data_IF_443632619631
#
_entry.id   IF_443632619631
#
_cell.length_a   1.000
_cell.length_b   1.000
_cell.length_c   1.000
_cell.angle_alpha   90.00
_cell.angle_beta   90.00
_cell.angle_gamma   90.00
#
_symmetry.space_group_name_H-M   'P 1'
#
loop_
_entity.id
_entity.type
_entity.pdbx_description
1 polymer ?
#
# COMPACT_ATOMS: atom_id res chain seq x y z
N UNK A 1 -37.28 3.30 0.37
CA UNK A 1 -36.03 3.99 0.60
C UNK A 1 -35.61 4.47 -1.15
N UNK A 2 -35.48 5.44 -1.46
CA UNK A 2 -34.79 6.21 -2.79
C UNK A 2 -33.52 5.59 -2.73
N UNK A 3 -32.58 5.49 -3.67
CA UNK A 3 -31.53 5.65 -3.86
C UNK A 3 -31.07 6.74 -4.43
N UNK A 4 -29.92 7.08 -3.71
CA UNK A 4 -29.41 8.32 -4.53
C UNK A 4 -28.47 8.27 -5.24
N UNK A 5 -27.67 7.47 -5.69
CA UNK A 5 -26.88 6.91 -6.91
C UNK A 5 -26.31 5.92 -6.84
N UNK A 6 -26.08 5.63 -7.73
CA UNK A 6 -25.32 4.10 -8.05
C UNK A 6 -23.77 4.15 -8.93
N UNK A 7 -23.05 3.15 -8.14
CA UNK A 7 -21.36 3.91 -8.83
C UNK A 7 -21.81 2.66 -9.57
N UNK A 8 -20.74 2.32 -10.75
CA UNK A 8 -20.36 1.60 -11.39
C UNK A 8 -18.91 0.29 -11.32
N UNK A 9 -19.08 -0.71 -11.19
CA UNK A 9 -18.28 -1.41 -10.89
C UNK A 9 -17.07 -1.65 -11.05
N UNK A 10 -16.79 -0.75 -12.08
CA UNK A 10 -15.56 -0.17 -13.58
C UNK A 10 -15.05 0.40 -12.98
N UNK A 11 -15.38 1.60 -12.15
CA UNK A 11 -14.54 2.46 -11.21
C UNK A 11 -14.74 2.11 -9.29
N UNK A 12 -14.90 1.19 -9.45
CA UNK A 12 -14.81 0.92 -7.35
C UNK A 12 -13.03 0.46 -7.39
N UNK A 13 -12.41 0.76 -6.64
CA UNK A 13 -10.88 -0.01 -6.60
C UNK A 13 -11.30 -0.60 -5.33
N UNK A 14 -10.43 -2.01 -5.12
CA UNK A 14 -10.83 -3.11 -4.55
C UNK A 14 -9.44 -3.74 -4.33
N UNK A 15 -8.67 -4.58 -3.33
CA UNK A 15 -7.65 -5.40 -3.70
C UNK A 15 -8.49 -6.49 -4.61
N UNK A 16 -8.99 -7.25 -4.76
CA UNK A 16 -9.35 -8.02 -6.11
C UNK A 16 -9.05 -7.16 -7.72
N UNK A 17 -9.21 -6.28 -7.66
CA UNK A 17 -9.27 -5.19 -8.87
C UNK A 17 -7.94 -4.94 -9.03
N UNK A 18 -7.28 -4.77 -8.17
CA UNK A 18 -5.77 -4.38 -8.53
C UNK A 18 -5.39 -6.15 -8.16
N UNK A 19 -5.14 -7.11 -7.83
CA UNK A 19 -4.54 -8.20 -7.69
C UNK A 19 -4.51 -8.80 -9.59
N UNK A 20 -6.26 -8.84 -9.95
CA UNK A 20 -6.47 -8.92 -11.35
C UNK A 20 -5.52 -8.29 -12.23
N UNK A 21 -5.82 -6.93 -12.39
CA UNK A 21 -4.91 -5.86 -13.16
C UNK A 21 -3.35 -6.49 -13.26
N UNK A 22 -2.82 -6.65 -12.18
CA UNK A 22 -1.58 -6.90 -12.09
C UNK A 22 -1.27 -8.28 -12.44
N UNK A 23 -2.06 -9.46 -12.47
CA UNK A 23 -1.69 -10.55 -12.18
C UNK A 23 -2.20 -11.52 -13.52
N UNK A 24 -3.00 -10.77 -14.17
CA UNK A 24 -3.09 -11.21 -15.77
C UNK A 24 -2.07 -11.41 -16.72
N UNK A 25 -1.27 -12.14 -17.17
CA UNK A 25 -0.56 -12.79 -18.08
C UNK A 25 -1.02 -11.90 -19.48
N UNK A 26 -2.13 -11.54 -19.98
CA UNK A 26 -2.82 -11.26 -21.05
C UNK A 26 -3.26 -8.80 -20.42
N UNK A 27 -2.73 -9.04 -19.53
CA UNK A 27 -3.04 -7.39 -19.13
C UNK A 27 -2.07 -6.29 -19.50
N UNK A 28 -2.79 -5.47 -19.99
CA UNK A 28 -1.72 -4.09 -20.20
C UNK A 28 -0.78 -4.15 -18.35
N UNK A 29 -0.81 -4.10 -17.49
CA UNK A 29 -0.62 -3.90 -16.73
C UNK A 29 0.26 -5.11 -15.64
N UNK A 30 0.22 -6.30 -16.29
CA UNK A 30 1.00 -7.69 -15.83
C UNK A 30 2.38 -7.09 -15.24
N UNK A 31 2.23 -7.75 -14.49
CA UNK A 31 3.26 -7.70 -13.65
C UNK A 31 3.95 -8.78 -12.98
N UNK A 32 4.97 -9.79 -13.64
CA UNK A 32 5.59 -11.20 -13.35
C UNK A 32 5.57 -11.28 -11.71
N UNK A 33 4.66 -12.47 -11.36
CA UNK A 33 5.41 -12.58 -10.06
C UNK A 33 4.41 -11.85 -8.84
N UNK A 34 3.77 -10.70 -9.66
CA UNK A 34 2.92 -9.37 -8.14
C UNK A 34 2.26 -10.25 -6.97
N UNK A 35 1.28 -11.37 -7.47
CA UNK A 35 0.80 -11.55 -6.32
C UNK A 35 1.69 -12.35 -5.37
N UNK A 36 2.57 -13.09 -5.61
CA UNK A 36 3.20 -14.07 -5.00
C UNK A 36 4.11 -12.99 -3.95
N UNK A 37 4.45 -11.62 -4.56
CA UNK A 37 5.62 -10.86 -4.02
C UNK A 37 4.47 -10.00 -2.91
N UNK A 38 3.52 -8.93 -3.21
CA UNK A 38 2.69 -8.65 -2.28
C UNK A 38 2.22 -9.57 -0.90
N UNK A 39 2.02 -10.99 -1.34
CA UNK A 39 1.23 -11.91 -0.11
C UNK A 39 2.81 -12.07 0.58
N UNK A 40 3.69 -12.27 0.07
CA UNK A 40 5.20 -12.49 0.75
C UNK A 40 5.47 -11.14 2.01
N UNK A 41 5.50 -10.09 0.94
CA UNK A 41 5.40 -9.24 2.16
C UNK A 41 4.19 -9.03 3.13
N UNK A 42 3.11 -8.78 2.87
CA UNK A 42 1.82 -8.90 3.83
C UNK A 42 2.05 -10.02 4.75
N UNK A 43 2.70 -11.26 4.69
CA UNK A 43 2.30 -12.36 5.56
C UNK A 43 3.73 -12.03 6.80
N UNK A 44 4.83 -11.64 5.69
CA UNK A 44 6.10 -11.49 6.69
C UNK A 44 5.35 -9.79 7.72
N UNK A 45 4.92 -8.92 7.25
CA UNK A 45 4.23 -7.82 8.13
C UNK A 45 3.14 -7.76 9.34
N UNK A 46 2.61 -8.70 8.65
CA UNK A 46 0.78 -9.06 9.35
C UNK A 46 1.25 -10.74 9.66
N UNK A 47 1.91 -11.03 10.82
CA UNK A 47 1.59 -12.60 11.17
C UNK A 47 0.62 -13.07 12.07
N UNK A 48 -0.40 -13.78 11.38
CA UNK A 48 -1.44 -13.60 11.38
C UNK A 48 -2.23 -13.42 10.25
N UNK A 49 -2.33 -12.72 9.44
CA UNK A 49 -3.10 -12.59 8.50
C UNK A 49 -3.38 -13.39 7.22
N UNK A 50 -4.49 -13.69 6.69
CA UNK A 50 -4.28 -14.70 5.15
C UNK A 50 -3.29 -13.95 4.48
N UNK A 51 -3.01 -12.78 3.61
CA UNK A 51 -2.10 -12.62 3.37
C UNK A 51 -3.56 -12.40 2.19
N UNK A 52 -2.70 -12.51 0.46
CA UNK A 52 -3.83 -12.43 -0.41
C UNK A 52 -4.21 -14.07 -0.73
N UNK A 53 -4.33 -14.73 0.35
CA UNK A 53 -4.68 -16.28 -0.09
C UNK A 53 -5.75 -16.46 0.13
N UNK A 54 -6.33 -15.64 0.87
CA UNK A 54 -7.85 -16.04 1.54
C UNK A 54 -9.08 -14.68 1.44
N UNK A 55 -9.86 -15.49 1.58
CA UNK A 55 -11.46 -13.99 1.84
C UNK A 55 -10.90 -13.73 3.71
N UNK A 56 -10.04 -13.83 3.88
CA UNK A 56 -9.97 -13.15 5.62
C UNK A 56 -8.50 -12.30 5.50
N UNK A 57 -8.09 -11.50 4.41
CA UNK A 57 -7.22 -10.33 4.41
C UNK A 57 -8.02 -9.48 6.00
N UNK A 58 -7.31 -9.32 6.51
CA UNK A 58 -7.47 -8.34 7.70
C UNK A 58 -7.41 -6.96 6.60
N UNK A 59 -7.92 -5.59 7.57
CA UNK A 59 -8.38 -4.65 7.38
C UNK A 59 -6.96 -3.56 6.78
N UNK A 60 -6.32 -4.03 7.69
CA UNK A 60 -4.65 -3.13 7.40
C UNK A 60 -3.92 -3.16 6.00
N UNK A 61 -3.93 -4.65 6.11
CA UNK A 61 -3.20 -5.04 4.89
C UNK A 61 -3.88 -4.60 3.72
N UNK A 62 -5.15 -4.46 3.45
CA UNK A 62 -5.86 -3.78 2.45
C UNK A 62 -5.91 -2.93 2.25
N UNK A 63 -5.48 -1.66 3.42
CA UNK A 63 -5.46 -0.45 2.61
C UNK A 63 -3.71 -0.21 2.25
N UNK A 64 -3.00 -1.29 2.69
CA UNK A 64 -1.66 -1.18 2.14
C UNK A 64 -1.50 -1.49 0.59
N UNK A 65 -2.37 -2.62 0.22
CA UNK A 65 -2.34 -2.79 -1.17
C UNK A 65 -3.05 -1.55 -1.76
N UNK A 66 -3.97 -0.81 -1.46
CA UNK A 66 -5.06 -0.04 -2.17
C UNK A 66 -4.09 1.08 -2.47
N UNK A 67 -3.78 1.50 -0.62
CA UNK A 67 -2.32 2.90 -1.31
C UNK A 67 -1.51 2.58 -1.60
N UNK A 68 -0.76 1.39 -2.21
CA UNK A 68 0.50 1.03 -3.11
C UNK A 68 0.14 1.31 -4.63
N UNK A 69 -1.30 1.08 -5.18
CA UNK A 69 -2.19 1.11 -6.25
C UNK A 69 -2.61 2.92 -6.62
N UNK A 70 -2.83 3.27 -5.46
CA UNK A 70 -2.99 5.01 -5.29
C UNK A 70 -2.05 5.84 -5.75
N UNK A 71 -0.52 5.12 -5.27
CA UNK A 71 0.37 5.65 -5.43
C UNK A 71 0.91 5.70 -6.85
N UNK A 72 0.58 4.40 -7.14
CA UNK A 72 1.20 4.64 -8.89
C UNK A 72 0.33 5.39 -10.07
N UNK A 73 -1.50 5.41 -9.61
CA UNK A 73 -2.52 6.13 -10.52
C UNK A 73 -1.95 7.94 -10.07
N UNK A 74 -1.66 8.19 -8.82
CA UNK A 74 -0.85 9.41 -8.75
C UNK A 74 0.15 9.98 -9.12
N UNK A 75 1.39 8.95 -8.98
CA UNK A 75 2.36 9.04 -9.87
C UNK A 75 2.28 9.44 -11.67
N UNK A 76 1.56 8.52 -12.34
CA UNK A 76 0.76 8.68 -13.28
C UNK A 76 0.18 10.43 -13.48
N UNK A 77 -1.04 10.46 -12.69
CA UNK A 77 -1.58 11.53 -12.55
C UNK A 77 -0.90 13.00 -12.61
N UNK A 78 0.41 13.14 -11.79
CA UNK A 78 0.90 14.02 -11.64
C UNK A 78 2.29 14.50 -12.90
N UNK A 79 2.48 13.75 -13.52
CA UNK A 79 3.73 13.50 -14.55
C UNK A 79 2.87 12.96 -15.66
N UNK A 80 1.87 13.45 -16.36
CA UNK A 80 0.77 13.47 -17.77
C UNK A 80 1.87 13.67 -18.84
N UNK A 81 2.49 14.66 -18.63
CA UNK A 81 3.17 15.79 -19.17
C UNK A 81 4.58 15.15 -20.27
N UNK A 82 4.74 14.20 -20.18
CA UNK A 82 5.81 12.83 -20.97
C UNK A 82 6.22 12.00 -20.07
N UNK A 83 6.12 11.39 -18.94
CA UNK A 83 6.54 10.39 -18.65
C UNK A 83 5.58 9.23 -19.02
N UNK A 84 4.40 8.97 -18.42
CA UNK A 84 3.37 8.05 -18.78
C UNK A 84 2.78 8.18 -20.17
N UNK A 85 2.22 7.09 -20.81
CA UNK A 85 1.38 7.32 -22.13
C UNK A 85 -0.29 7.70 -21.57
N UNK A 86 -0.44 8.75 -22.26
CA UNK A 86 -1.86 9.06 -21.72
C UNK A 86 -1.87 9.22 -20.04
N UNK A 87 -3.70 9.81 -19.47
CA UNK A 87 -3.76 10.10 -18.56
C UNK A 87 -4.11 8.90 -17.87
N UNK A 88 -4.08 9.43 -16.13
CA UNK A 88 -4.44 8.19 -15.41
C UNK A 88 -6.05 8.38 -15.52
N UNK A 89 -6.78 6.76 -15.71
CA UNK A 89 -8.31 7.00 -15.25
C UNK A 89 -8.98 7.58 -14.05
N UNK A 90 -8.12 7.69 -13.13
CA UNK A 90 -8.25 7.80 -11.74
C UNK A 90 -8.11 9.23 -10.80
N UNK A 91 -7.10 10.41 -12.36
CA UNK A 91 -6.66 11.46 -12.36
C UNK A 91 -8.12 12.42 -11.71
N UNK A 92 -9.17 12.39 -12.27
CA UNK A 92 -10.20 13.33 -11.58
C UNK A 92 -10.43 12.58 -10.04
N UNK A 93 -10.63 11.74 -9.55
CA UNK A 93 -10.68 11.19 -8.19
C UNK A 93 -9.55 11.54 -6.92
N UNK A 94 -8.37 11.33 -7.70
CA UNK A 94 -7.44 11.85 -6.84
C UNK A 94 -7.12 13.43 -6.65
N UNK A 95 -7.41 13.99 -7.42
CA UNK A 95 -7.95 15.66 -7.27
C UNK A 95 -9.04 16.14 -6.08
N UNK A 96 -9.72 15.01 -5.95
CA UNK A 96 -10.51 15.41 -4.89
C UNK A 96 -10.22 14.81 -3.64
N UNK A 97 -9.60 14.11 -3.42
CA UNK A 97 -8.88 13.28 -1.88
C UNK A 97 -7.67 14.17 -1.06
N UNK A 98 -7.39 14.36 -0.02
CA UNK A 98 -7.23 15.19 0.96
C UNK A 98 -5.89 15.02 1.15
N UNK A 99 -5.03 16.05 -0.10
CA UNK A 99 -3.69 16.72 0.15
C UNK A 99 -2.72 16.39 1.35
N UNK A 100 -3.58 16.43 2.41
CA UNK A 100 -2.99 16.16 3.48
C UNK A 100 -3.16 15.15 4.41
N UNK A 101 -2.44 14.89 5.28
CA UNK A 101 -2.98 13.16 6.11
C UNK A 101 -3.87 13.21 6.82
N UNK A 102 -4.36 12.54 6.76
CA UNK A 102 -5.79 12.85 7.74
C UNK A 102 -5.61 11.76 8.93
N UNK A 103 -6.02 12.43 10.27
CA UNK A 103 -5.22 12.23 11.37
C UNK A 103 -5.83 10.75 12.00
N UNK A 104 -4.89 10.28 12.46
CA UNK A 104 -4.87 8.74 12.81
C UNK A 104 -4.06 8.62 13.80
N UNK A 105 -4.47 7.74 14.80
CA UNK A 105 -2.96 7.22 15.90
C UNK A 105 -1.69 7.17 14.82
N UNK A 106 -1.31 6.24 13.81
CA UNK A 106 0.01 6.20 13.53
C UNK A 106 0.25 8.16 12.90
N UNK A 107 -0.43 8.48 12.90
CA UNK A 107 -0.07 10.36 12.12
C UNK A 107 0.03 11.32 13.43
N UNK A 108 0.10 11.18 14.92
CA UNK A 108 0.11 11.88 15.90
C UNK A 108 1.40 12.09 16.06
N UNK A 109 1.79 13.58 16.35
CA UNK A 109 2.78 13.89 16.80
C UNK A 109 3.08 13.67 18.56
N UNK A 110 4.19 13.89 19.19
CA UNK A 110 4.25 14.09 20.49
C UNK A 110 3.73 14.58 21.24
N UNK A 111 3.00 16.02 20.61
CA UNK A 111 2.29 17.22 21.01
C UNK A 111 0.74 16.30 21.13
N UNK A 112 0.34 15.83 20.19
CA UNK A 112 -0.97 14.98 19.84
C UNK A 112 -1.00 13.86 21.20
N UNK A 113 0.17 13.07 20.91
CA UNK A 113 0.03 12.14 22.12
C UNK A 113 -0.05 12.53 23.44
N UNK A 114 0.60 13.57 23.55
CA UNK A 114 0.73 14.22 25.39
C UNK A 114 -0.97 14.63 25.37
N UNK A 115 -1.38 15.44 24.45
CA UNK A 115 -2.82 15.95 24.69
C UNK A 115 -3.78 14.75 24.77
N UNK A 116 -3.76 13.11 24.32
CA UNK A 116 -4.41 12.82 24.72
C UNK A 116 -4.18 11.56 25.97
N UNK A 117 -3.24 11.95 26.72
CA UNK A 117 -2.33 11.84 28.03
C UNK A 117 -2.85 10.07 28.09
N UNK A 118 -2.77 9.04 26.96
CA UNK A 118 -2.72 7.92 27.44
C UNK A 118 -1.67 7.05 26.36
N UNK A 119 -0.75 6.30 27.46
CA UNK A 119 0.21 5.48 27.00
C UNK A 119 -0.42 4.32 26.18
N UNK A 120 -0.99 3.90 26.19
CA UNK A 120 -1.54 2.67 24.98
C UNK A 120 -2.03 3.21 23.96
N UNK A 121 -2.63 4.22 23.86
CA UNK A 121 -2.83 5.03 22.27
C UNK A 121 -1.55 5.44 21.70
N UNK A 122 -0.41 5.85 22.53
CA UNK A 122 0.78 5.90 22.25
C UNK A 122 1.68 5.10 21.66
N UNK A 123 1.43 4.03 22.42
CA UNK A 123 2.16 2.69 21.79
C UNK A 123 1.72 2.21 20.56
N UNK A 124 0.75 2.35 20.66
CA UNK A 124 -0.24 1.59 19.38
C UNK A 124 -0.20 2.32 18.10
N UNK A 125 -0.34 3.45 18.19
CA UNK A 125 0.33 4.46 16.76
C UNK A 125 1.16 4.39 16.94
N UNK A 126 2.66 4.40 17.71
CA UNK A 126 4.09 4.11 17.39
C UNK A 126 4.31 2.80 15.88
N UNK A 127 4.07 2.20 17.33
CA UNK A 127 3.56 0.50 16.64
C UNK A 127 2.96 0.54 15.52
N UNK A 128 2.31 0.95 15.11
CA UNK A 128 1.37 1.07 13.59
C UNK A 128 2.16 1.67 12.98
N UNK A 129 2.96 2.89 13.11
CA UNK A 129 3.78 3.74 12.45
C UNK A 129 4.88 2.78 11.80
N UNK A 130 5.87 2.34 13.21
CA UNK A 130 6.60 1.47 12.40
C UNK A 130 6.20 0.42 11.44
N UNK A 131 5.20 -0.40 11.58
CA UNK A 131 4.78 -1.90 10.99
C UNK A 131 4.61 -1.10 9.64
N UNK A 132 4.02 -0.04 9.38
CA UNK A 132 3.52 0.70 8.70
C UNK A 132 5.32 0.89 7.28
N UNK A 133 6.00 1.29 7.84
CA UNK A 133 7.37 1.73 7.58
C UNK A 133 7.88 0.52 7.19
N UNK A 134 8.20 -0.62 8.15
CA UNK A 134 8.36 -1.77 7.96
C UNK A 134 7.94 -2.55 6.70
N UNK A 135 6.38 -2.23 6.48
CA UNK A 135 5.96 -3.04 5.41
C UNK A 135 6.44 -2.19 4.00
N UNK A 136 6.62 -1.12 4.02
CA UNK A 136 6.94 0.17 2.87
C UNK A 136 8.33 -0.13 2.27
N UNK A 137 8.88 -0.50 3.27
CA UNK A 137 10.91 -0.31 3.06
C UNK A 137 11.05 -1.65 3.19
N UNK A 138 10.47 -2.50 3.36
CA UNK A 138 10.79 -4.18 3.73
C UNK A 138 11.03 -4.50 4.91
N UNK A 139 11.43 -3.49 6.03
CA UNK A 139 11.64 -4.16 7.08
C UNK A 139 12.88 -4.02 7.37
N UNK A 140 13.41 -4.57 9.15
CA UNK A 140 15.38 -4.37 9.51
C UNK A 140 16.17 -5.54 8.53
N UNK A 141 15.48 -6.43 8.05
CA UNK A 141 16.07 -7.48 7.47
C UNK A 141 16.67 -7.47 6.26
N UNK A 142 15.95 -5.75 5.52
CA UNK A 142 16.64 -5.71 4.01
C UNK A 142 15.69 -6.59 2.66
N UNK A 143 15.04 -6.78 3.36
CA UNK A 143 13.81 -7.45 2.25
C UNK A 143 12.82 -6.76 1.01
N UNK A 144 12.53 -7.24 0.23
CA UNK A 144 11.54 -6.58 -0.84
C UNK A 144 10.56 -5.72 0.09
N UNK A 145 9.92 -4.52 -0.24
CA UNK A 145 9.13 -3.71 0.79
C UNK A 145 7.74 -3.43 -0.75
N UNK A 146 7.04 -2.71 0.04
CA UNK A 146 5.61 -2.59 -1.00
C UNK A 146 6.10 -0.74 -1.97
N UNK A 147 7.50 -0.52 -1.31
CA UNK A 147 8.13 0.54 -1.98
C UNK A 147 8.72 -0.10 -3.72
N UNK A 148 9.44 -1.11 -3.46
CA UNK A 148 10.09 -1.96 -4.98
C UNK A 148 8.85 -2.37 -5.70
N UNK A 149 7.60 -3.09 -5.20
CA UNK A 149 6.51 -3.48 -5.95
C UNK A 149 6.10 -2.14 -6.52
N UNK A 150 5.75 -0.81 -5.99
CA UNK A 150 5.41 0.14 -6.67
C UNK A 150 6.22 0.95 -7.62
N UNK A 151 8.05 0.76 -7.65
CA UNK A 151 8.62 1.23 -8.25
C UNK A 151 8.44 0.37 -9.47
N UNK A 152 8.27 -0.71 -9.68
CA UNK A 152 8.02 -2.15 -10.83
C UNK A 152 6.54 -1.65 -11.23
N UNK A 153 5.76 -1.71 -10.15
CA UNK A 153 4.40 -1.17 -11.20
C UNK A 153 4.40 -0.02 -12.13
N UNK A 154 4.90 1.49 -11.35
CA UNK A 154 5.49 2.51 -12.19
C UNK A 154 6.57 2.00 -13.81
N UNK A 155 7.15 1.12 -13.15
CA UNK A 155 8.60 1.45 -14.41
C UNK A 155 7.71 0.54 -16.00
N UNK A 156 6.28 -0.43 -15.49
CA UNK A 156 6.17 -1.14 -16.75
C UNK A 156 5.10 -0.01 -17.29
N UNK A 157 4.29 1.22 -16.76
CA UNK A 157 3.72 2.23 -17.32
C UNK A 157 4.63 3.76 -17.92
N UNK A 158 5.81 4.07 -17.60
CA UNK A 158 6.48 5.13 -17.89
C UNK A 158 7.03 4.71 -19.27
N UNK A 159 7.77 5.34 -19.99
CA UNK A 159 8.51 5.40 -21.28
C UNK A 159 9.82 4.90 -20.92
N UNK A 160 10.16 3.92 -21.94
CA UNK A 160 11.37 2.92 -22.12
C UNK A 160 12.38 3.62 -21.65
N UNK A 161 13.15 2.88 -20.60
CA UNK A 161 14.64 3.87 -20.28
C UNK A 161 14.45 4.93 -19.22
N UNK A 162 13.06 5.13 -19.04
CA UNK A 162 12.55 6.29 -18.09
C UNK A 162 13.09 5.74 -16.48
N UNK A 163 13.56 6.39 -15.97
CA UNK A 163 13.75 6.34 -13.98
C UNK A 163 12.16 6.79 -13.43
N UNK A 164 11.69 5.50 -12.25
CA UNK A 164 11.18 6.09 -11.72
C UNK A 164 11.16 7.66 -10.88
N UNK A 165 10.67 8.56 -10.66
CA UNK A 165 10.79 9.75 -10.28
C UNK A 165 10.55 9.50 -8.36
N UNK A 166 11.79 10.07 -7.96
CA UNK A 166 11.59 9.72 -6.51
C UNK A 166 10.67 10.30 -5.67
N UNK A 167 9.79 11.49 -6.10
CA UNK A 167 9.01 11.77 -5.62
C UNK A 167 7.87 11.28 -5.49
N UNK A 168 7.52 10.22 -6.37
CA UNK A 168 6.87 8.73 -6.57
C UNK A 168 6.68 7.38 -5.59
N UNK A 169 8.01 7.65 -5.08
CA UNK A 169 8.17 6.62 -3.88
C UNK A 169 8.56 6.85 -2.63
N UNK A 170 8.04 8.45 -2.05
CA UNK A 170 7.87 8.83 -0.94
C UNK A 170 7.33 8.04 0.27
N UNK A 171 7.47 7.77 1.46
CA UNK A 171 6.94 7.17 2.74
C UNK A 171 5.67 8.38 2.77
N UNK A 172 5.90 9.50 2.97
CA UNK A 172 4.99 10.44 3.17
C UNK A 172 3.56 10.05 2.39
N UNK A 173 3.53 10.04 1.32
CA UNK A 173 2.76 9.92 0.05
C UNK A 173 1.75 8.56 0.52
N UNK A 174 2.66 7.03 0.84
CA UNK A 174 2.42 5.90 0.88
C UNK A 174 1.61 6.25 2.21
N UNK A 175 2.25 6.88 3.70
CA UNK A 175 1.13 6.89 4.43
C UNK A 175 0.28 7.79 4.36
N UNK A 176 -0.22 8.78 3.55
CA UNK A 176 -1.07 9.62 3.69
C UNK A 176 -2.28 8.69 2.74
N UNK A 177 -1.78 8.05 1.72
CA UNK A 177 -2.72 7.50 1.29
C UNK A 177 -3.26 6.11 1.80
N UNK A 178 -2.51 5.41 2.54
CA UNK A 178 -2.96 4.38 3.59
C UNK A 178 -4.35 5.09 4.63
N UNK A 179 -3.55 6.51 4.88
CA UNK A 179 -5.12 7.54 5.40
C UNK A 179 -6.41 7.43 4.97
N UNK A 180 -6.00 8.01 3.65
CA UNK A 180 -7.16 8.12 2.80
C UNK A 180 -7.74 6.82 3.04
N UNK A 181 -7.21 5.49 2.24
CA UNK A 181 -8.34 4.36 2.13
C UNK A 181 -8.72 4.22 3.23
N UNK A 182 -8.35 3.81 4.57
CA UNK A 182 -8.62 3.83 6.01
C UNK A 182 -9.70 4.28 6.65
N UNK A 183 -9.59 5.64 5.62
CA UNK A 183 -10.86 6.46 6.48
C UNK A 183 -12.07 6.37 5.33
N UNK A 184 -11.95 6.34 3.95
CA UNK A 184 -12.61 6.08 2.69
C UNK A 184 -13.17 5.29 2.23
N UNK A 185 -12.77 4.67 2.48
CA UNK A 185 -13.22 2.60 2.19
C UNK A 185 -13.97 2.36 2.86
N UNK A 186 -15.11 1.80 2.04
CA UNK A 186 -16.39 0.74 2.54
C UNK A 186 -16.14 -0.57 2.87
N UNK A 187 -16.20 -1.14 4.04
CA UNK A 187 -16.46 -2.88 4.47
C UNK A 187 -17.60 -3.37 3.98
N UNK A 188 -17.67 -3.93 2.85
CA UNK A 188 -18.45 -5.27 2.75
C UNK A 188 -18.00 -6.42 2.64
N UNK A 189 -18.80 -7.25 3.48
CA UNK A 189 -18.13 -8.41 3.77
C UNK A 189 -17.04 -8.91 4.09
N UNK A 190 -16.28 -7.91 5.04
CA UNK A 190 -14.84 -7.89 5.33
C UNK A 190 -14.29 -7.42 4.00
N UNK A 191 -14.06 -6.64 2.88
CA UNK A 191 -13.26 -6.34 2.04
C UNK A 191 -13.59 -4.81 2.01
N UNK A 192 -12.55 -4.25 1.38
CA UNK A 192 -12.17 -2.93 1.29
C UNK A 192 -12.57 -2.18 0.31
N UNK A 193 -13.69 -1.23 0.01
CA UNK A 193 -14.18 -1.12 -1.67
C UNK A 193 -13.94 0.81 -1.45
N UNK A 194 -12.69 1.01 -2.04
CA UNK A 194 -13.01 2.83 -2.37
C UNK A 194 -14.03 3.00 -3.65
N UNK A 195 -14.58 3.48 -2.71
CA UNK A 195 -16.48 4.00 -4.69
C UNK A 195 -16.19 5.36 -4.38
N UNK A 196 -15.22 6.17 -5.72
CA UNK A 196 -15.45 7.28 -5.72
C UNK A 196 -17.11 7.94 -6.13
N UNK A 197 -17.33 9.04 -5.15
CA UNK A 197 -18.31 9.77 -5.08
C UNK A 197 -19.29 9.23 -4.00
N UNK A 198 -19.55 8.18 -3.26
CA UNK A 198 -20.21 7.72 -2.44
C UNK A 198 -19.12 7.78 -1.30
N UNK A 199 -18.12 7.46 -0.92
CA UNK A 199 -17.06 8.07 0.27
C UNK A 199 -16.71 9.67 0.60
N UNK A 200 -17.51 10.04 -0.24
CA UNK A 200 -17.65 12.01 -0.01
C UNK A 200 -18.78 12.44 1.00
N UNK A 201 -19.68 11.22 1.62
CA UNK A 201 -20.28 10.96 2.05
C UNK A 201 -20.06 11.46 3.70
N UNK A 202 -20.11 12.37 4.26
CA UNK A 202 -19.99 12.51 5.88
C UNK A 202 -20.78 11.83 6.86
N UNK A 203 -20.32 11.67 7.72
CA UNK A 203 -20.88 11.25 9.18
C UNK A 203 -21.56 12.27 9.58
N UNK A 204 -22.88 11.74 9.74
CA UNK A 204 -23.75 12.72 10.63
C UNK A 204 -24.08 11.61 11.85
N UNK A 205 -23.96 12.02 12.78
CA UNK A 205 -24.55 11.20 13.76
C UNK A 205 -25.92 11.54 14.14
N UNK A 206 -26.79 10.64 13.91
CA UNK A 206 -28.12 11.15 14.13
C UNK A 206 -28.36 10.92 15.55
N UNK A 207 -29.30 12.16 16.36
CA UNK A 207 -29.46 11.52 17.37
C UNK A 207 -30.49 10.55 17.62
N UNK A 208 -29.87 9.90 18.79
CA UNK A 208 -30.64 8.65 19.16
C UNK A 208 -31.83 8.94 19.24
N UNK A 209 -33.14 8.82 18.59
CA UNK A 209 -34.12 9.90 19.24
C UNK A 209 -34.53 9.72 20.58
N UNK A 210 -33.96 11.06 21.33
CA UNK A 210 -35.16 10.43 22.67
C UNK A 210 -35.90 10.24 23.00
N UNK A 211 -36.23 9.00 23.06
CA UNK A 211 -37.77 8.38 23.40
C UNK A 211 -38.15 8.82 24.43
N UNK A 212 -38.11 10.01 25.18
CA UNK A 212 -39.16 10.32 26.29
C UNK A 212 -40.38 9.65 25.73
N UNK A 213 -40.83 8.87 25.13
CA UNK A 213 -41.62 7.68 25.33
C UNK A 213 -41.73 6.91 26.33
N UNK A 214 -42.18 7.55 27.48
CA UNK A 214 -43.11 6.66 28.38
C UNK A 214 -43.98 5.39 27.41
N UNK A 215 -44.06 4.22 26.96
CA UNK A 215 -44.94 3.73 26.63
C UNK A 215 -43.97 2.77 25.49
N UNK A 216 -43.93 1.69 26.72
CA UNK A 216 -42.97 -0.07 26.64
C UNK A 216 -43.50 -0.40 24.97
N UNK A 217 -42.82 -0.84 24.86
CA UNK A 217 -42.29 -1.68 23.87
C UNK A 217 -40.85 -1.98 23.71
N UNK A 218 -40.29 -3.12 24.35
CA UNK A 218 -39.24 -3.61 24.20
C UNK A 218 -38.96 -3.50 22.11
N UNK A 219 -38.47 -2.55 21.54
CA UNK A 219 -37.82 -2.94 20.66
C UNK A 219 -36.16 -3.64 20.48
N UNK A 220 -35.87 -4.52 20.90
CA UNK A 220 -34.89 -5.79 20.68
C UNK A 220 -34.04 -4.58 19.85
N UNK A 221 -32.63 -4.02 20.44
CA UNK A 221 -31.51 -3.25 20.46
C UNK A 221 -31.72 -3.72 18.64
N UNK A 222 -31.79 -2.67 17.96
CA UNK A 222 -31.25 -2.77 16.39
C UNK A 222 -29.51 -2.05 16.30
N UNK A 223 -28.94 -2.97 16.51
CA UNK A 223 -27.42 -2.92 16.37
C UNK A 223 -27.53 -1.95 15.38
N UNK A 224 -25.93 -1.18 15.31
CA UNK A 224 -25.69 -0.12 14.15
C UNK A 224 -25.52 -1.04 12.89
N UNK A 225 -25.98 -0.90 11.75
CA UNK A 225 -25.89 -1.62 10.59
C UNK A 225 -24.26 -1.44 9.91
N UNK A 226 -24.01 -0.97 10.56
CA UNK A 226 -22.49 -0.87 10.57
C UNK A 226 -21.42 -1.52 12.05
N UNK A 227 -21.28 -2.68 12.07
CA UNK A 227 -20.21 -2.47 12.94
C UNK A 227 -18.97 -2.24 12.45
N UNK A 228 -18.31 -0.67 13.33
CA UNK A 228 -17.36 0.25 13.17
C UNK A 228 -16.29 -1.08 13.95
N UNK A 229 -15.43 -1.92 13.07
CA UNK A 229 -14.41 -2.46 13.77
C UNK A 229 -13.98 -3.10 14.76
N UNK A 230 -15.01 -4.13 14.64
CA UNK A 230 -14.65 -5.67 15.62
C UNK A 230 -13.54 -6.58 15.15
N UNK A 231 -12.70 -6.55 14.09
CA UNK A 231 -12.11 -6.76 13.75
C UNK A 231 -10.89 -7.75 14.88
N UNK A 232 -11.23 -9.19 14.62
CA UNK A 232 -9.93 -10.08 15.47
C UNK A 232 -9.83 -10.16 16.92
N UNK A 233 -10.69 -9.53 17.69
CA UNK A 233 -9.95 -9.35 19.00
C UNK A 233 -10.41 -10.53 19.98
N UNK A 234 -11.75 -11.19 18.69
CA UNK A 234 -12.45 -12.17 19.84
C UNK A 234 -11.58 -13.91 18.96
N UNK A 235 -10.61 -13.65 18.19
CA UNK A 235 -10.32 -14.85 17.77
C UNK A 235 -8.69 -15.23 18.91
N UNK A 236 -7.63 -14.40 19.56
CA UNK A 236 -7.39 -14.37 20.38
C UNK A 236 -7.40 -15.40 21.57
N UNK A 237 -8.62 -14.85 21.92
CA UNK A 237 -9.31 -15.75 23.39
C UNK A 237 -9.48 -17.12 23.29
N UNK A 238 -9.43 -18.14 22.26
CA UNK A 238 -9.87 -19.24 21.95
C UNK A 238 -8.41 -19.91 21.90
N UNK A 239 -7.60 -20.01 22.14
CA UNK A 239 -6.40 -20.44 22.18
C UNK A 239 -5.75 -21.02 23.70
N UNK A 240 -6.27 -20.28 24.71
CA UNK A 240 -5.50 -20.49 26.43
C UNK A 240 -6.28 -21.54 27.42
N UNK A 241 -7.02 -22.50 26.72
CA UNK A 241 -7.35 -23.29 27.65
C UNK A 241 -7.13 -24.90 27.39
N UNK A 242 -5.68 -24.82 27.60
CA UNK A 242 -4.54 -26.17 27.55
C UNK A 242 -5.20 -26.65 29.09
N UNK A 243 -5.74 -27.63 29.50
CA UNK A 243 -5.39 -28.20 30.81
C UNK A 243 -4.17 -28.60 31.46
N UNK A 244 -3.94 -28.25 32.81
CA UNK A 244 -2.79 -28.42 32.80
C UNK A 244 -2.92 -29.79 33.84
N UNK A 245 -2.34 -30.96 33.24
CA UNK A 245 -2.49 -32.47 33.81
C UNK A 245 -0.82 -32.50 34.21
N UNK A 246 -0.81 -32.91 35.62
CA UNK A 246 0.36 -33.46 35.95
C UNK A 246 0.88 -34.81 35.55
N UNK A 247 1.59 -35.09 35.34
CA UNK A 247 2.86 -35.87 35.35
C UNK A 247 3.79 -36.53 34.79
N UNK A 248 5.51 -36.66 35.38
CA UNK A 248 6.43 -37.21 35.81
C UNK A 248 7.56 -37.20 35.07
N UNK A 249 8.42 -37.43 35.73
CA UNK A 249 10.12 -37.83 35.35
C UNK A 249 10.27 -39.35 35.31
N UNK A 250 10.42 -39.04 34.01
CA UNK A 250 12.38 -39.95 33.94
C UNK A 250 12.50 -40.57 32.75
N UNK A 251 14.06 -40.71 32.46
CA UNK A 251 15.23 -40.72 31.64
C UNK A 251 15.20 -41.72 30.60
N UNK A 252 16.52 -41.60 29.65
CA UNK A 252 16.96 -42.91 29.10
C UNK A 252 16.56 -43.16 27.65
N UNK A 253 17.49 -42.24 26.44
CA UNK A 253 18.12 -42.79 25.58
C UNK A 253 17.93 -43.45 24.00
N UNK A 254 18.66 -43.39 23.51
CA UNK A 254 18.98 -44.18 22.15
C UNK A 254 18.47 -43.60 21.08
N UNK A 255 19.15 -43.18 19.85
CA UNK A 255 18.83 -42.82 18.22
C UNK A 255 18.90 -44.94 17.74
N UNK A 256 18.52 -45.24 16.77
CA UNK A 256 19.01 -45.16 15.67
C UNK A 256 17.97 -45.16 14.40
N UNK A 257 18.20 -44.89 13.47
CA UNK A 257 17.87 -45.01 12.06
C UNK A 257 16.95 -46.02 11.41
N UNK A 258 16.38 -45.82 10.32
CA UNK A 258 15.78 -46.02 9.05
C UNK A 258 14.29 -46.35 8.87
N UNK A 259 13.96 -45.53 7.64
CA UNK A 259 12.71 -46.26 6.87
C UNK A 259 13.02 -47.76 6.19
N UNK A 260 12.17 -47.93 6.40
CA UNK A 260 11.05 -48.28 5.15
C UNK A 260 9.69 -48.53 4.89
N UNK A 261 8.73 -48.14 3.78
CA UNK A 261 7.64 -48.29 3.32
C UNK A 261 7.18 -49.96 3.62
N UNK A 262 5.79 -49.84 4.44
CA UNK A 262 5.46 -51.03 3.32
C UNK A 262 3.79 -50.73 2.80
N UNK A 263 3.75 -51.16 1.18
CA UNK A 263 2.18 -51.60 0.86
C UNK A 263 1.61 -52.21 1.31
N UNK A 264 0.06 -52.09 1.15
CA UNK A 264 -1.33 -53.07 0.83
C UNK A 264 -1.69 -53.36 -0.23
N UNK A 265 -1.20 -54.43 -1.34
CA UNK A 265 -1.75 -54.95 -2.45
C UNK A 265 -3.19 -55.46 -2.32
N UNK A 266 -3.73 -55.33 -3.40
CA UNK A 266 -4.99 -56.62 -4.34
C UNK A 266 -4.65 -55.82 -6.12
N UNK A 267 -3.53 -56.56 -6.67
CA UNK A 267 -3.72 -57.54 -7.46
C UNK A 267 -5.29 -57.84 -8.21
N UNK A 268 -5.03 -58.79 -9.32
CA UNK A 268 -4.23 -58.98 -10.61
C UNK A 268 -5.15 -59.58 -11.77
N UNK A 269 -5.52 -59.66 -12.66
CA UNK A 269 -4.83 -59.87 -14.49
C UNK A 269 -4.57 -59.45 -15.33
N UNK A 270 -3.52 -59.43 -16.22
CA UNK A 270 -3.11 -59.95 -17.03
C UNK A 270 -4.40 -60.41 -18.21
N UNK A 271 -4.14 -59.96 -19.50
CA UNK A 271 -2.84 -60.69 -20.69
C UNK A 271 -2.26 -59.99 -22.03
N UNK A 272 -0.90 -59.58 -21.90
CA UNK A 272 -0.24 -59.44 -23.77
C UNK A 272 -0.38 -60.85 -24.51
N UNK A 273 0.12 -60.53 -25.57
CA UNK A 273 1.01 -60.32 -26.13
C UNK A 273 1.38 -59.95 -27.30
N UNK A 274 2.87 -59.08 -27.47
CA UNK A 274 3.88 -59.18 -28.72
C UNK A 274 3.71 -59.26 -29.97
N UNK A 275 4.40 -58.03 -30.49
CA UNK A 275 5.48 -58.17 -31.69
C UNK A 275 5.00 -58.25 -33.04
N UNK A 276 5.05 -57.99 -34.12
CA UNK A 276 5.99 -57.88 -35.11
C UNK A 276 5.79 -56.29 -35.87
N UNK A 277 7.23 -55.99 -36.48
CA UNK A 277 8.01 -55.28 -37.49
C UNK A 277 8.08 -56.27 -38.46
N UNK A 278 8.81 -56.43 -39.83
CA UNK A 278 9.02 -55.01 -40.23
C UNK A 278 9.03 -54.68 -41.56
N UNK A 279 9.23 -53.39 -42.07
CA UNK A 279 9.82 -53.73 -43.68
C UNK A 279 8.96 -52.20 -44.32
N UNK A 280 8.87 -51.33 -44.92
CA UNK A 280 10.43 -50.96 -45.99
C UNK A 280 10.66 -49.87 -46.68
N UNK A 281 11.63 -49.04 -47.44
CA UNK A 281 11.42 -48.18 -48.52
C UNK A 281 11.06 -46.48 -48.59
N UNK A 282 11.83 -45.86 -49.15
CA UNK A 282 12.97 -45.83 -50.05
C UNK A 282 13.64 -44.19 -50.40
N UNK A 283 14.55 -44.11 -50.66
CA UNK A 283 15.11 -43.06 -51.89
C UNK A 283 15.03 -41.77 -50.67
N UNK A 284 15.56 -41.01 -51.14
CA UNK A 284 17.22 -40.65 -51.90
C UNK A 284 17.78 -39.69 -52.73
N UNK A 285 19.23 -39.34 -52.36
CA UNK A 285 20.01 -38.19 -52.91
C UNK A 285 19.75 -36.76 -52.43
N UNK A 286 20.75 -36.36 -52.39
CA UNK A 286 22.08 -36.13 -52.88
C UNK A 286 23.09 -35.35 -52.11
N UNK A 287 24.43 -35.57 -51.96
CA UNK A 287 25.80 -34.93 -51.74
C UNK A 287 25.47 -33.47 -52.34
N UNK A 288 26.60 -32.69 -51.67
CA UNK A 288 28.09 -32.33 -51.47
C UNK A 288 28.85 -31.36 -50.44
N UNK A 289 29.91 -32.00 -50.28
CA UNK A 289 30.80 -31.07 -49.56
C UNK A 289 31.27 -29.41 -49.93
N UNK A 290 31.64 -28.55 -49.51
CA UNK A 290 32.60 -27.35 -49.74
C UNK A 290 33.42 -26.95 -48.40
N UNK A 291 34.72 -27.34 -48.47
CA UNK A 291 35.23 -26.64 -47.63
C UNK A 291 35.50 -25.56 -48.37
N UNK A 292 36.27 -24.30 -47.49
CA UNK A 292 37.25 -23.46 -47.71
C UNK A 292 37.35 -22.63 -46.27
N UNK A 293 38.95 -22.39 -45.75
CA UNK A 293 38.82 -21.47 -45.18
C UNK A 293 39.66 -20.15 -45.79
N UNK A 294 39.81 -19.01 -45.21
CA UNK A 294 41.01 -17.89 -45.84
C UNK A 294 40.81 -17.28 -44.20
N UNK A 295 42.09 -16.93 -44.08
CA UNK A 295 42.83 -16.24 -42.85
C UNK A 295 43.13 -14.59 -43.11
N UNK A 296 42.96 -13.76 -41.99
CA UNK A 296 43.29 -12.38 -42.32
C UNK A 296 43.01 -11.79 -40.78
N UNK A 297 44.46 -11.03 -39.93
CA UNK A 297 45.30 -10.33 -39.87
C UNK A 297 45.75 -9.32 -40.46
N UNK A 298 45.65 -8.36 -39.49
CA UNK A 298 45.48 -6.92 -39.79
C UNK A 298 45.72 -6.17 -37.96
N UNK A 299 46.55 -5.94 -37.51
CA UNK A 299 47.70 -4.79 -36.88
C UNK A 299 46.90 -3.83 -35.77
N UNK A 300 47.59 -4.28 -34.84
CA UNK A 300 47.97 -3.17 -33.98
C UNK A 300 48.92 -2.15 -34.14
N UNK A 301 48.54 -0.75 -33.71
CA UNK A 301 48.99 0.20 -34.11
C UNK A 301 49.17 1.48 -32.49
N UNK A 302 49.58 1.26 -31.89
CA UNK A 302 50.12 2.24 -31.39
C UNK A 302 50.61 3.52 -31.45
N UNK A 303 50.20 4.89 -31.13
CA UNK A 303 50.24 6.25 -31.04
C UNK A 303 50.10 6.92 -29.77
N UNK A 304 50.30 7.06 -28.39
CA UNK A 304 50.83 8.29 -28.14
C UNK A 304 52.32 8.81 -28.51
N UNK A 305 52.63 10.14 -28.72
CA UNK A 305 52.55 10.87 -27.07
C UNK A 305 52.41 12.61 -27.35
N UNK A 306 52.26 13.32 -26.53
CA UNK A 306 52.67 14.59 -25.97
C UNK A 306 52.47 15.86 -26.75
N UNK A 307 52.14 16.99 -26.21
CA UNK A 307 52.75 17.70 -25.71
C UNK A 307 52.35 19.22 -25.65
N UNK A 308 51.26 20.15 -24.71
CA UNK A 308 52.14 20.96 -24.63
C UNK A 308 51.01 22.26 -24.01
N UNK A 309 51.23 23.24 -22.63
CA UNK A 309 50.44 23.81 -22.29
C UNK A 309 50.27 25.33 -23.41
N UNK A 310 49.40 26.22 -22.81
CA UNK A 310 50.11 27.30 -21.61
C UNK A 310 48.40 27.72 -21.00
N UNK A 311 49.04 28.00 -19.25
CA UNK A 311 48.50 29.24 -18.73
C UNK A 311 47.14 29.75 -18.67
N UNK A 312 47.65 30.10 -17.51
CA UNK A 312 46.31 30.99 -16.77
C UNK A 312 45.23 31.44 -16.86
N UNK A 313 44.34 31.23 -15.61
CA UNK A 313 43.82 32.49 -14.51
C UNK A 313 42.99 31.85 -13.73
N UNK A 314 43.24 31.73 -12.75
CA UNK A 314 43.15 32.93 -11.32
C UNK A 314 42.00 33.52 -11.44
N UNK A 315 40.85 33.08 -10.32
CA UNK A 315 39.87 34.24 -8.91
C UNK A 315 39.66 33.04 -8.04
N UNK A 316 39.84 33.69 -6.87
CA UNK A 316 39.17 33.52 -6.11
C UNK A 316 38.48 31.91 -4.72
N UNK A 317 39.00 31.48 -3.98
CA UNK A 317 39.60 32.31 -2.65
C UNK A 317 38.17 32.44 -1.56
N UNK A 318 38.73 32.20 -0.55
CA UNK A 318 37.16 32.33 1.11
C UNK A 318 36.46 31.06 1.16
N UNK A 319 36.85 30.30 1.98
CA UNK A 319 37.17 30.03 3.16
C UNK A 319 36.52 30.73 4.30
N UNK A 320 35.81 29.42 4.57
CA UNK A 320 34.98 29.41 6.18
C UNK A 320 35.62 30.08 7.43
N UNK A 321 34.93 30.89 8.02
CA UNK A 321 35.10 30.89 9.64
C UNK A 321 34.90 29.84 10.39
N UNK A 322 35.41 29.58 11.64
CA UNK A 322 35.00 28.79 12.61
C UNK A 322 34.38 29.10 13.78
N UNK A 323 33.73 28.19 15.01
CA UNK A 323 32.69 28.04 15.58
C UNK A 323 33.11 28.91 16.83
N UNK A 324 32.75 30.07 17.15
CA UNK A 324 32.78 30.57 18.56
C UNK A 324 31.43 30.30 19.33
N UNK A 325 32.42 29.86 20.72
CA UNK A 325 31.29 29.57 21.91
C UNK A 325 30.77 30.72 22.17
N UNK A 326 29.94 30.36 22.97
CA UNK A 326 28.96 31.47 23.79
C UNK A 326 28.12 30.59 25.01
N UNK A 327 28.48 30.57 26.21
CA UNK A 327 27.89 30.34 27.57
C UNK A 327 26.71 31.66 27.50
N UNK A 328 25.57 31.55 28.03
CA UNK A 328 24.37 32.30 28.29
C UNK A 328 22.93 31.62 28.54
N UNK A 329 22.71 30.78 29.64
CA UNK A 329 21.66 30.44 30.05
C UNK A 329 20.76 31.73 30.23
N UNK A 330 19.37 31.68 29.63
CA UNK A 330 18.62 32.15 30.54
C UNK A 330 17.20 31.54 31.18
N UNK A 331 17.40 32.16 32.49
CA UNK A 331 16.17 31.81 33.12
C UNK A 331 14.61 32.10 32.65
N UNK A 332 14.10 30.91 32.73
CA UNK A 332 12.66 31.04 32.10
C UNK A 332 11.86 31.82 33.40
N UNK A 333 11.49 33.50 33.59
CA UNK A 333 10.38 33.61 34.42
C UNK A 333 9.33 33.78 33.66
N UNK A 334 8.27 32.77 34.03
CA UNK A 334 7.21 32.80 33.77
C UNK A 334 6.16 34.08 34.15
N UNK A 335 6.26 35.27 33.49
CA UNK A 335 4.83 36.08 33.91
C UNK A 335 3.58 35.96 33.51
N UNK A 336 2.87 36.09 34.53
CA UNK A 336 1.52 35.91 34.14
C UNK A 336 0.68 36.62 33.32
N UNK A 337 1.66 37.58 32.53
CA UNK A 337 0.94 38.30 31.32
C UNK A 337 0.71 37.86 29.96
N UNK A 338 1.64 37.08 29.68
CA UNK A 338 1.93 36.14 28.45
C UNK A 338 0.43 35.33 28.46
N UNK A 339 -0.29 34.97 29.36
CA UNK A 339 -1.57 33.96 29.18
C UNK A 339 -2.73 35.04 28.73
N UNK A 340 -3.50 35.93 29.09
CA UNK A 340 -4.28 36.97 28.30
C UNK A 340 -4.05 37.64 26.91
N UNK A 341 -3.38 37.58 26.76
CA UNK A 341 -2.27 37.76 25.83
C UNK A 341 -3.21 36.89 24.23
N UNK A 342 -2.62 35.57 25.18
CA UNK A 342 -3.10 34.15 23.79
C UNK A 342 -4.56 34.01 24.18
N UNK A 343 -5.17 34.48 25.16
CA UNK A 343 -6.64 33.85 25.20
C UNK A 343 -7.42 35.21 24.36
N UNK A 344 -6.56 36.12 24.32
CA UNK A 344 -7.92 37.33 23.23
C UNK A 344 -7.85 37.02 21.92
N UNK A 345 -6.06 36.39 21.35
CA UNK A 345 -6.11 36.22 20.34
C UNK A 345 -7.25 35.02 19.79
N UNK A 346 -7.68 34.08 20.79
CA UNK A 346 -7.97 32.95 20.52
C UNK A 346 -9.71 33.36 20.45
N UNK A 347 -10.16 34.32 21.19
CA UNK A 347 -11.43 34.46 21.12
C UNK A 347 -11.41 35.64 19.48
N UNK A 348 -10.53 36.12 19.36
CA UNK A 348 -10.93 36.90 18.03
C UNK A 348 -11.05 35.79 16.54
N UNK A 349 -10.49 34.89 16.96
CA UNK A 349 -10.48 34.08 16.10
C UNK A 349 -11.60 32.71 15.72
N UNK A 350 -12.11 32.75 17.17
CA UNK A 350 -13.68 32.33 17.04
C UNK A 350 -14.76 32.95 16.46
N UNK A 351 -14.51 34.33 16.67
CA UNK A 351 -15.58 35.30 16.33
C UNK A 351 -15.26 35.50 14.91
N UNK A 352 -14.59 35.56 14.16
CA UNK A 352 -13.92 35.13 12.48
C UNK A 352 -14.56 33.92 11.64
N UNK A 353 -14.80 33.06 12.34
CA UNK A 353 -15.17 31.69 12.22
C UNK A 353 -16.68 31.57 11.59
N UNK A 354 -17.43 32.18 12.54
CA UNK A 354 -18.60 32.27 12.84
C UNK A 354 -19.49 33.26 11.37
N UNK A 355 -18.41 33.87 10.64
CA UNK A 355 -19.09 35.32 9.70
C UNK A 355 -18.93 34.68 8.70
N UNK A 356 -18.01 33.45 7.86
CA UNK A 356 -17.77 33.09 6.59
C UNK A 356 -18.29 31.30 6.63
N UNK A 357 -19.46 30.97 6.88
CA UNK A 357 -20.21 29.90 6.32
C UNK A 357 -21.29 30.07 5.54
N UNK A 358 -20.94 30.10 3.95
CA UNK A 358 -22.11 30.34 2.81
C UNK A 358 -22.78 28.99 3.11
N UNK A 359 -23.74 29.50 3.21
CA UNK A 359 -24.83 28.72 3.46
C UNK A 359 -25.22 27.25 2.63
N UNK A 360 -25.32 26.13 3.56
CA UNK A 360 -26.14 24.65 2.85
C UNK A 360 -26.27 24.46 1.46
N UNK A 361 -27.29 25.87 0.95
CA UNK A 361 -27.63 25.79 -0.73
C UNK A 361 -26.27 26.21 -1.44
N UNK A 362 -25.57 26.84 -1.29
CA UNK A 362 -24.29 27.32 -2.25
C UNK A 362 -23.76 25.52 -2.19
N UNK A 363 -23.05 25.22 -1.36
CA UNK A 363 -22.80 24.01 -1.20
C UNK A 363 -23.08 22.94 -2.15
N UNK A 364 -24.33 22.67 -2.09
CA UNK A 364 -25.22 21.74 -2.64
C UNK A 364 -24.89 21.64 -4.45
N UNK A 365 -25.34 22.77 -4.78
CA UNK A 365 -25.33 23.47 -6.22
C UNK A 365 -23.99 23.53 -6.84
N UNK A 366 -22.56 23.75 -5.84
CA UNK A 366 -21.24 23.68 -6.54
C UNK A 366 -20.77 21.98 -6.39
N UNK A 367 -21.42 21.13 -5.47
CA UNK A 367 -20.74 19.85 -5.38
C UNK A 367 -21.80 19.07 -6.37
N UNK A 368 -22.81 19.68 -6.71
CA UNK A 368 -24.39 18.90 -8.22
C UNK A 368 -23.16 19.06 -9.30
N UNK A 369 -22.61 20.27 -9.70
CA UNK A 369 -21.68 20.56 -11.06
C UNK A 369 -20.62 19.71 -10.97
N UNK A 370 -19.71 19.62 -9.78
CA UNK A 370 -18.40 18.85 -10.21
C UNK A 370 -18.85 17.62 -10.16
N UNK A 371 -20.22 16.73 -9.60
CA UNK A 371 -19.94 16.01 -9.88
C UNK A 371 -20.78 15.38 -11.24
N UNK A 372 -21.36 16.26 -11.55
CA UNK A 372 -21.59 16.22 -13.15
C UNK A 372 -20.41 16.00 -14.17
N UNK A 373 -19.81 16.70 -14.08
CA UNK A 373 -18.30 17.08 -14.67
C UNK A 373 -17.56 15.88 -14.66
N UNK A 374 -17.45 15.49 -13.37
CA UNK A 374 -16.65 13.67 -13.00
C UNK A 374 -17.37 13.00 -13.34
N UNK A 375 -18.47 12.56 -13.21
CA UNK A 375 -19.34 11.45 -14.00
C UNK A 375 -19.06 11.57 -15.76
N UNK A 376 -18.78 12.32 -16.18
CA UNK A 376 -19.01 12.80 -17.19
C UNK A 376 -17.94 12.64 -18.09
N UNK A 377 -16.33 12.85 -16.88
CA UNK A 377 -15.25 12.64 -17.78
C UNK A 377 -15.16 11.02 -17.73
N UNK A 378 -15.65 10.40 -15.84
CA UNK A 378 -15.37 8.63 -15.99
C UNK A 378 -16.09 7.86 -16.62
N UNK A 379 -17.13 8.42 -17.33
CA UNK A 379 -18.09 7.62 -18.38
C UNK A 379 -17.45 7.71 -19.70
N UNK A 380 -16.90 8.20 -19.79
CA UNK A 380 -15.87 8.44 -21.20
C UNK A 380 -14.94 7.42 -21.27
#
# INVERSE_FOLDING_TARGET
MQSLFTVPPSVIISVSSIVDAHSSEDGEHFLPGFRRRVDSILRRSFPGDAGLAGGGMGLVPQDVVMASFLMVEECHHRHRDGLFHGDSRWGPYLDVLPAHLIPRLDSFDGGDYAALADGMLERTGRDSLRTLEGVYDGGEDGGEGMRDVVADMIGRRIAAGAEVPPSCLGFDSFHRLVAVVSSRAMVLRGTKHMTPLADMINYSPRPRGGGGGKGGRRREDADPPFTLYQGNAAAVKRGARRKSGRKVLEDVGATPAAVPLFLGAARVRRTMPQSSSPRGGDGGGCSTRGRQATAGRIREGDRRPSSSLPAARSIAGHLFPPASAHRGAPSVLETRSGRRRLQLQAESFRERRDSQQPGWGYWRLTARRELAEMLQIMCR
#
